data_IF_210623257741
#
_entry.id   IF_210623257741
#
_cell.length_a   1.000
_cell.length_b   1.000
_cell.length_c   1.000
_cell.angle_alpha   90.00
_cell.angle_beta   90.00
_cell.angle_gamma   90.00
#
_symmetry.space_group_name_H-M   'P 1'
#
loop_
_entity.id
_entity.type
_entity.pdbx_description
1 polymer ?
#
# COMPACT_ATOMS: atom_id res chain seq x y z
N UNK A 1 3.43 1.02 15.46
CA UNK A 1 3.52 -0.48 14.99
C UNK A 1 2.81 -0.17 13.25
N UNK A 2 2.33 0.33 12.84
CA UNK A 2 1.88 0.41 11.37
C UNK A 2 2.08 2.30 11.07
N UNK A 3 1.87 2.68 11.66
CA UNK A 3 2.78 4.20 11.35
C UNK A 3 4.52 4.02 11.28
N UNK A 4 4.84 3.43 12.53
CA UNK A 4 6.41 3.46 12.60
C UNK A 4 6.99 2.49 10.80
N UNK A 5 6.19 1.59 10.30
CA UNK A 5 6.06 0.53 9.21
C UNK A 5 6.16 1.68 8.74
N UNK A 6 4.95 2.09 8.31
CA UNK A 6 5.29 3.64 7.35
C UNK A 6 6.35 3.97 7.16
N UNK A 7 6.40 4.96 8.17
CA UNK A 7 7.59 5.89 8.26
C UNK A 7 8.60 5.50 7.28
N UNK A 8 9.17 4.32 8.22
CA UNK A 8 10.75 3.54 8.11
C UNK A 8 10.49 3.46 6.46
N UNK A 9 9.26 2.66 5.59
CA UNK A 9 9.47 2.55 4.65
C UNK A 9 9.05 3.70 3.81
N UNK A 10 8.82 5.06 3.99
CA UNK A 10 8.52 6.27 3.16
C UNK A 10 10.09 6.74 2.89
N UNK A 11 10.83 6.91 4.78
CA UNK A 11 12.08 7.27 4.44
C UNK A 11 13.22 6.26 3.47
N UNK A 12 13.11 4.94 3.84
CA UNK A 12 13.95 4.14 2.15
C UNK A 12 13.52 4.44 1.18
N UNK A 13 11.74 5.22 0.75
CA UNK A 13 11.86 5.04 -1.00
C UNK A 13 12.04 6.28 -0.75
N UNK A 14 11.73 7.12 -0.10
CA UNK A 14 12.21 8.84 -0.13
C UNK A 14 11.32 9.23 -1.80
N UNK A 15 11.92 10.04 -2.54
CA UNK A 15 11.23 10.35 -3.89
C UNK A 15 10.79 9.32 -4.63
N UNK A 16 10.78 8.05 -4.61
CA UNK A 16 10.05 7.02 -5.09
C UNK A 16 9.11 6.53 -4.37
N UNK A 17 8.66 7.34 -3.38
CA UNK A 17 7.46 6.52 -2.18
C UNK A 17 6.32 7.33 -3.08
N UNK A 18 6.16 8.43 -3.43
CA UNK A 18 5.09 8.91 -4.44
C UNK A 18 4.33 9.08 -5.98
N UNK A 19 3.22 9.15 -5.99
CA UNK A 19 3.05 8.82 -7.61
C UNK A 19 1.45 9.46 -7.25
N UNK A 20 1.13 9.81 -8.55
CA UNK A 20 -0.04 11.14 -9.14
C UNK A 20 -1.50 10.08 -8.84
N UNK A 21 -2.21 9.93 -8.11
CA UNK A 21 -3.84 9.66 -8.40
C UNK A 21 -4.88 10.64 -9.30
N UNK A 22 -6.05 10.04 -10.04
CA UNK A 22 -6.55 10.28 -10.75
C UNK A 22 -6.89 11.39 -10.17
N UNK A 23 -7.29 12.04 -9.04
CA UNK A 23 -7.70 13.43 -8.96
C UNK A 23 -6.67 14.51 -8.47
N UNK A 24 -5.65 14.24 -8.40
CA UNK A 24 -4.63 14.60 -8.31
C UNK A 24 -4.42 15.97 -8.73
N UNK A 25 -4.42 17.37 -8.47
CA UNK A 25 -4.61 18.52 -9.37
C UNK A 25 -2.77 18.99 -9.47
N UNK A 26 -2.08 18.69 -10.59
CA UNK A 26 -0.79 18.79 -10.76
C UNK A 26 -0.50 20.69 -11.12
N UNK A 27 -0.79 21.54 -10.91
CA UNK A 27 -0.76 22.91 -11.56
C UNK A 27 -0.86 23.77 -10.19
N UNK A 28 -1.05 23.63 -9.40
CA UNK A 28 -0.91 24.42 -8.02
C UNK A 28 -0.65 24.02 -6.63
N UNK A 29 0.54 22.89 -6.64
CA UNK A 29 1.30 22.88 -5.51
C UNK A 29 0.65 22.25 -4.78
N UNK A 30 -0.24 20.72 -4.86
CA UNK A 30 -0.55 19.52 -4.22
C UNK A 30 0.27 18.91 -4.21
N UNK A 31 1.22 17.78 -3.21
CA UNK A 31 1.66 17.23 -3.02
C UNK A 31 0.92 15.34 -3.80
N UNK A 32 1.78 14.74 -4.16
CA UNK A 32 1.30 13.39 -4.89
C UNK A 32 0.53 12.92 -3.76
N UNK A 33 -0.46 12.14 -3.82
CA UNK A 33 -1.62 12.00 -2.84
C UNK A 33 -1.15 10.55 -2.78
N UNK A 34 -0.77 9.60 -3.82
CA UNK A 34 -0.44 8.23 -3.15
C UNK A 34 1.07 7.86 -3.05
N UNK A 35 1.08 6.80 -2.04
CA UNK A 35 2.31 6.40 -1.26
C UNK A 35 2.27 4.90 -1.15
N UNK A 36 3.45 5.07 -2.15
CA UNK A 36 3.97 3.32 -1.88
C UNK A 36 4.20 2.72 -0.83
N UNK A 37 4.60 3.17 0.35
CA UNK A 37 5.00 3.28 1.81
C UNK A 37 3.73 2.96 2.66
N UNK A 38 2.75 3.68 2.48
CA UNK A 38 1.31 3.72 2.74
C UNK A 38 0.67 2.40 2.14
N UNK A 39 0.84 1.93 0.86
CA UNK A 39 -0.03 0.81 0.38
C UNK A 39 0.48 -0.67 0.73
N UNK A 40 2.11 -0.74 0.59
CA UNK A 40 2.86 -1.89 1.18
C UNK A 40 2.13 -2.08 2.87
N UNK A 41 2.12 -0.92 3.83
CA UNK A 41 2.36 -1.29 5.20
C UNK A 41 0.58 -1.67 5.37
N UNK A 42 -0.08 -0.89 4.45
CA UNK A 42 -1.74 -1.52 4.81
C UNK A 42 -1.52 -3.09 4.57
N UNK A 43 -1.09 -3.52 3.27
CA UNK A 43 -1.38 -5.03 2.77
C UNK A 43 -0.47 -5.74 3.62
N UNK A 44 0.66 -5.02 4.21
CA UNK A 44 1.01 -6.02 5.27
C UNK A 44 0.53 -5.82 6.63
N UNK A 45 0.28 -5.10 6.91
CA UNK A 45 -0.66 -5.27 8.48
C UNK A 45 -2.16 -6.40 8.22
N UNK A 46 -2.80 -5.93 7.09
CA UNK A 46 -3.87 -6.60 6.93
C UNK A 46 -3.64 -8.00 6.67
N UNK A 47 -2.58 -8.82 5.88
CA UNK A 47 -2.14 -9.86 6.11
C UNK A 47 -1.50 -10.20 7.35
N UNK A 48 -0.45 -9.87 8.13
CA UNK A 48 -0.71 -9.99 9.03
C UNK A 48 -1.05 -10.22 10.02
N UNK A 49 -2.39 -9.69 10.31
CA UNK A 49 -4.19 -9.43 10.78
C UNK A 49 -4.38 -11.21 10.54
N UNK A 50 -4.64 -11.23 9.36
CA UNK A 50 -4.98 -12.52 9.52
C UNK A 50 -4.44 -13.58 9.62
N UNK A 51 -3.18 -13.63 9.44
CA UNK A 51 -2.13 -14.48 9.87
C UNK A 51 -2.09 -14.61 11.65
N UNK A 52 -2.36 -14.05 11.87
CA UNK A 52 -2.06 -14.20 13.31
C UNK A 52 -3.56 -14.85 13.67
N UNK A 53 -4.72 -14.60 12.52
CA UNK A 53 -5.95 -14.85 13.44
C UNK A 53 -6.24 -16.28 13.02
N UNK A 54 -5.57 -16.77 11.47
CA UNK A 54 -5.64 -18.36 11.24
C UNK A 54 -5.34 -19.74 12.25
N UNK A 55 -4.22 -19.27 13.06
CA UNK A 55 -4.09 -20.34 14.04
C UNK A 55 -5.42 -20.68 14.97
N UNK A 56 -6.53 -20.00 15.28
CA UNK A 56 -7.67 -19.63 15.63
C UNK A 56 -8.99 -19.48 15.11
N UNK A 57 -9.29 -19.21 14.24
CA UNK A 57 -10.17 -18.39 13.60
C UNK A 57 -10.24 -18.56 11.97
N UNK A 58 -9.84 -19.78 11.49
CA UNK A 58 -9.67 -19.95 10.09
C UNK A 58 -10.66 -18.92 9.24
N UNK A 59 -11.78 -19.41 8.81
CA UNK A 59 -12.48 -19.02 8.80
C UNK A 59 -12.85 -17.56 8.96
N UNK A 60 -13.40 -16.73 9.97
CA UNK A 60 -13.27 -15.62 9.71
C UNK A 60 -12.00 -14.69 9.42
N UNK A 61 -10.48 -15.34 9.67
CA UNK A 61 -9.36 -15.02 8.95
C UNK A 61 -9.44 -15.01 7.68
N UNK A 62 -10.04 -15.98 6.50
CA UNK A 62 -10.66 -15.80 5.11
C UNK A 62 -11.33 -15.06 4.99
N UNK A 63 -12.91 -14.63 5.75
CA UNK A 63 -13.74 -13.80 5.16
C UNK A 63 -13.48 -12.72 5.13
N UNK A 64 -12.45 -11.76 6.54
CA UNK A 64 -11.85 -10.96 6.46
C UNK A 64 -10.99 -10.84 5.60
N UNK A 65 -9.41 -11.29 5.23
CA UNK A 65 -9.00 -11.24 3.77
C UNK A 65 -9.76 -11.00 2.82
N UNK A 66 -10.62 -11.61 2.34
CA UNK A 66 -11.69 -11.46 1.26
C UNK A 66 -12.58 -10.42 1.31
N UNK A 67 -13.18 -9.75 2.25
CA UNK A 67 -13.71 -8.63 2.67
C UNK A 67 -12.58 -7.14 2.13
N UNK A 68 -11.48 -7.32 2.64
CA UNK A 68 -10.67 -6.41 3.07
C UNK A 68 -9.86 -6.01 1.66
N UNK A 69 -9.56 -7.55 0.83
CA UNK A 69 -9.27 -7.75 -0.86
C UNK A 69 -9.96 -6.42 -1.74
N UNK A 70 -11.38 -6.85 -1.37
CA UNK A 70 -12.96 -6.08 -2.00
C UNK A 70 -12.46 -4.80 -2.08
N UNK A 71 -12.41 -4.40 -0.69
CA UNK A 71 -12.59 -2.67 0.04
C UNK A 71 -11.71 -2.04 0.26
N UNK A 72 -10.67 -2.64 0.41
CA UNK A 72 -9.15 -1.75 0.85
C UNK A 72 -7.85 -2.71 0.26
N UNK A 73 -7.16 -3.19 0.74
CA UNK A 73 -6.07 -3.75 0.36
C UNK A 73 -5.83 -4.03 -0.94
N UNK A 74 -6.88 -4.42 -2.10
CA UNK A 74 -6.54 -4.90 -3.17
C UNK A 74 -6.67 -3.97 -4.38
N UNK A 75 -7.44 -2.60 -4.23
CA UNK A 75 -6.84 -1.42 -4.69
C UNK A 75 -5.11 -1.08 -4.27
N UNK A 76 -4.87 -0.82 -2.60
CA UNK A 76 -3.69 -0.58 -2.67
C UNK A 76 -2.43 -1.66 -3.47
N UNK A 77 -2.75 -2.76 -3.70
CA UNK A 77 -2.40 -3.89 -4.29
C UNK A 77 -2.12 -3.22 -5.89
N UNK A 78 -3.10 -2.88 -6.54
CA UNK A 78 -3.18 -2.39 -7.81
C UNK A 78 -2.34 -0.98 -8.09
N UNK A 79 -2.33 -0.04 -7.23
CA UNK A 79 -1.58 0.69 -7.06
C UNK A 79 -0.24 0.61 -7.31
N UNK A 80 0.41 -0.13 -6.14
CA UNK A 80 1.71 -0.25 -5.67
C UNK A 80 2.22 -1.01 -7.02
N UNK A 81 1.55 -2.16 -7.65
CA UNK A 81 1.87 -2.52 -8.81
C UNK A 81 2.32 -2.08 -10.12
N UNK A 82 1.63 -1.05 -10.19
CA UNK A 82 1.78 0.57 -11.21
C UNK A 82 2.48 1.08 -10.79
N UNK A 83 2.72 1.73 -9.93
CA UNK A 83 4.20 2.32 -9.61
C UNK A 83 5.42 1.81 -9.40
N UNK A 84 5.58 0.30 -8.84
CA UNK A 84 6.46 -0.07 -9.11
C UNK A 84 7.08 -0.61 -10.58
N UNK A 85 5.86 -0.64 -11.26
CA UNK A 85 6.62 -0.55 -12.76
C UNK A 85 6.87 0.55 -13.66
N UNK A 86 6.31 1.54 -13.28
CA UNK A 86 6.74 2.68 -13.89
C UNK A 86 8.11 3.65 -13.32
N UNK A 87 8.26 2.91 -12.02
CA UNK A 87 9.52 3.53 -11.70
C UNK A 87 10.65 2.22 -12.67
N UNK A 88 10.76 1.16 -12.68
CA UNK A 88 11.16 -0.14 -12.89
C UNK A 88 11.26 0.85 -14.54
N UNK A 89 10.55 1.53 -15.37
CA UNK A 89 10.22 1.71 -16.89
C UNK A 89 11.27 2.85 -16.72
N UNK A 90 11.43 3.57 -15.76
CA UNK A 90 12.19 4.58 -15.80
C UNK A 90 13.77 4.16 -15.21
N UNK A 91 14.05 3.38 -14.87
CA UNK A 91 15.12 2.88 -14.18
C UNK A 91 15.50 4.12 -12.76
N UNK A 92 14.52 3.68 -11.93
CA UNK A 92 14.64 4.04 -10.75
C UNK A 92 14.22 3.09 -9.91
N UNK A 93 14.50 2.20 -10.06
CA UNK A 93 14.08 0.77 -9.27
C UNK A 93 15.51 0.48 -8.69
#
# INVERSE_FOLDING_TARGET
ARFELFAELREMLGNRDGYWMQFDVAHDGQSMSGSLADDLTDIYCELKHGLKLMAREPGKALDDWRCGYHLHWGQHLLDAERHLYELKSQNQL
#
